data_IF_327496263799
#
_entry.id   IF_327496263799
#
_cell.length_a   1.000
_cell.length_b   1.000
_cell.length_c   1.000
_cell.angle_alpha   90.00
_cell.angle_beta   90.00
_cell.angle_gamma   90.00
#
_symmetry.space_group_name_H-M   'P 1'
#
loop_
_entity.id
_entity.type
_entity.pdbx_description
1 polymer ?
#
# COMPACT_ATOMS: atom_id res chain seq x y z
N UNK A 1 11.24 8.18 -46.61
CA UNK A 1 10.42 8.83 -45.80
C UNK A 1 10.18 6.81 -45.39
N UNK A 2 10.66 5.99 -44.57
CA UNK A 2 9.91 4.96 -43.97
C UNK A 2 10.57 5.78 -42.52
N UNK A 3 9.60 5.55 -41.17
CA UNK A 3 9.45 5.99 -40.21
C UNK A 3 9.58 3.96 -39.37
N UNK A 4 10.46 3.50 -38.93
CA UNK A 4 10.44 2.47 -37.95
C UNK A 4 10.99 2.76 -36.47
N UNK A 5 9.31 2.93 -35.96
CA UNK A 5 9.43 3.27 -34.21
C UNK A 5 10.02 1.90 -33.27
N UNK A 6 10.72 2.72 -32.53
CA UNK A 6 11.26 2.15 -31.43
C UNK A 6 10.14 0.93 -30.58
N UNK A 7 10.29 0.37 -30.53
CA UNK A 7 9.61 -0.91 -29.64
C UNK A 7 10.36 -1.22 -28.48
N UNK A 8 9.74 -0.14 -27.39
CA UNK A 8 10.12 -0.96 -26.50
C UNK A 8 9.33 -2.15 -25.80
N UNK A 9 10.14 -3.43 -26.19
CA UNK A 9 9.45 -4.35 -24.78
C UNK A 9 8.81 -3.83 -23.51
N UNK A 10 7.97 -4.09 -23.48
CA UNK A 10 7.35 -4.17 -21.96
C UNK A 10 7.89 -5.24 -21.26
N UNK A 11 8.71 -4.55 -20.51
CA UNK A 11 8.85 -5.56 -19.39
C UNK A 11 8.04 -6.05 -18.40
N UNK A 12 7.16 -7.18 -18.42
CA UNK A 12 5.95 -7.27 -17.58
C UNK A 12 6.60 -8.15 -16.51
N UNK A 13 5.37 -7.74 -15.34
CA UNK A 13 5.52 -8.66 -14.55
C UNK A 13 4.66 -9.96 -14.22
N UNK A 14 5.25 -11.30 -13.63
CA UNK A 14 4.55 -12.38 -13.85
C UNK A 14 2.81 -11.89 -13.18
N UNK A 15 2.05 -12.64 -13.65
CA UNK A 15 0.35 -12.49 -13.70
C UNK A 15 0.15 -12.66 -12.23
N UNK A 16 0.87 -13.63 -11.54
CA UNK A 16 0.65 -14.31 -10.39
C UNK A 16 1.42 -12.96 -8.98
N UNK A 17 2.16 -12.24 -9.46
CA UNK A 17 2.95 -10.97 -8.69
C UNK A 17 1.57 -10.22 -7.68
N UNK A 18 1.38 -10.23 -6.79
CA UNK A 18 0.58 -9.79 -6.15
C UNK A 18 0.93 -8.49 -4.98
N UNK A 19 0.80 -7.80 -4.32
CA UNK A 19 1.30 -6.88 -3.15
C UNK A 19 0.66 -7.22 -1.96
N UNK A 20 1.65 -7.75 -1.04
CA UNK A 20 1.26 -7.97 -0.02
C UNK A 20 0.99 -7.10 1.01
N UNK A 21 1.76 -7.61 2.75
CA UNK A 21 1.59 -6.65 3.33
C UNK A 21 2.86 -5.42 3.05
N UNK A 22 2.26 -3.95 3.15
CA UNK A 22 3.08 -2.92 3.60
C UNK A 22 3.42 -2.40 4.40
N UNK A 23 4.97 -1.90 4.87
CA UNK A 23 5.37 -0.99 5.93
C UNK A 23 5.57 0.22 5.48
N UNK A 24 4.73 1.33 6.17
CA UNK A 24 5.41 2.36 6.17
C UNK A 24 5.79 3.61 6.99
N UNK A 25 7.23 3.73 7.11
CA UNK A 25 7.95 4.77 8.23
C UNK A 25 6.91 6.00 8.16
N UNK A 26 6.41 6.31 8.92
CA UNK A 26 5.78 8.07 9.32
C UNK A 26 6.13 8.66 10.37
N UNK A 27 6.24 10.14 10.14
CA UNK A 27 6.86 10.90 11.26
C UNK A 27 5.45 11.31 12.06
N UNK A 28 4.85 10.80 11.90
CA UNK A 28 3.76 11.11 12.57
C UNK A 28 2.10 9.59 12.83
N UNK A 29 2.19 9.19 13.51
CA UNK A 29 1.22 8.20 13.57
C UNK A 29 -0.08 8.61 13.71
N UNK A 30 -0.10 9.23 14.13
CA UNK A 30 -1.86 9.68 14.52
C UNK A 30 -1.92 10.52 12.77
N UNK A 31 -1.45 11.29 12.88
CA UNK A 31 -2.13 11.95 11.54
C UNK A 31 -2.34 11.02 10.02
N UNK A 32 -1.54 9.75 10.31
CA UNK A 32 -1.54 9.07 9.27
C UNK A 32 -2.60 7.82 9.49
N UNK A 33 -2.88 8.03 10.76
CA UNK A 33 -3.96 7.34 10.94
C UNK A 33 -5.30 7.95 10.55
N UNK A 34 -5.34 9.39 10.67
CA UNK A 34 -6.55 9.70 10.11
C UNK A 34 -6.73 10.09 8.87
N UNK A 35 -5.76 9.95 8.24
CA UNK A 35 -5.76 9.88 6.74
C UNK A 35 -6.28 8.41 6.50
N UNK A 36 -5.48 6.92 6.56
CA UNK A 36 -5.95 5.75 6.53
C UNK A 36 -6.95 5.52 6.60
N UNK A 37 -7.53 5.71 8.00
CA UNK A 37 -8.73 5.64 8.30
C UNK A 37 -9.95 6.03 7.53
N UNK A 38 -9.63 7.75 7.82
CA UNK A 38 -10.51 8.59 7.41
C UNK A 38 -10.74 8.72 6.02
N UNK A 39 -9.63 8.90 5.35
CA UNK A 39 -10.07 9.24 4.23
C UNK A 39 -9.82 7.92 2.85
N UNK A 40 -9.05 6.89 3.48
CA UNK A 40 -8.77 6.03 2.81
C UNK A 40 -9.70 3.89 3.08
N UNK A 41 -10.43 4.51 4.03
CA UNK A 41 -11.59 3.56 4.92
C UNK A 41 -10.77 2.83 5.49
N UNK A 42 -9.48 2.30 5.31
CA UNK A 42 -8.73 1.35 6.00
C UNK A 42 -9.61 0.69 7.65
N UNK A 43 -9.29 -0.22 7.87
CA UNK A 43 -10.07 -0.42 9.08
C UNK A 43 -8.63 -1.14 10.08
N UNK A 44 -8.80 0.17 11.09
CA UNK A 44 -7.59 -0.54 12.26
C UNK A 44 -7.78 -1.61 12.77
N UNK A 45 -7.16 -2.50 12.73
CA UNK A 45 -6.86 -4.24 13.11
C UNK A 45 -6.09 -3.99 14.65
N UNK A 46 -4.82 -3.31 14.47
CA UNK A 46 -4.12 -3.32 16.07
C UNK A 46 -3.40 -1.56 16.23
N UNK A 47 -3.69 -1.36 16.98
CA UNK A 47 -2.69 -0.15 17.56
C UNK A 47 -1.70 -0.64 19.09
N UNK A 48 -0.27 0.23 18.76
CA UNK A 48 0.65 -0.12 19.46
C UNK A 48 1.38 1.05 20.01
N UNK A 49 2.09 0.78 20.89
CA UNK A 49 3.23 2.47 21.14
C UNK A 49 3.95 2.38 19.69
N UNK A 50 3.54 3.33 18.80
CA UNK A 50 4.51 3.91 17.89
C UNK A 50 3.90 2.96 16.65
N UNK A 51 3.31 2.35 16.67
CA UNK A 51 2.75 1.45 15.16
C UNK A 51 1.42 1.20 15.58
N UNK A 52 1.28 1.02 13.90
CA UNK A 52 -0.53 0.19 13.61
C UNK A 52 -0.61 -0.33 12.65
N UNK A 53 -1.46 -1.77 12.47
CA UNK A 53 -1.66 -2.42 11.33
C UNK A 53 -3.41 -1.73 11.30
N UNK A 54 -3.46 -1.65 9.37
CA UNK A 54 -4.79 -1.30 8.85
C UNK A 54 -4.95 -2.31 8.27
N UNK A 55 -6.01 -2.50 7.51
CA UNK A 55 -6.69 -3.57 6.35
C UNK A 55 -7.94 -3.55 5.69
N UNK A 56 -8.65 -4.54 5.44
CA UNK A 56 -9.61 -4.49 5.15
C UNK A 56 -10.99 -4.76 5.97
N UNK A 57 -12.64 -4.30 5.53
CA UNK A 57 -12.91 -4.31 7.14
C UNK A 57 -12.90 -6.07 7.71
N UNK A 58 -13.05 -7.31 7.05
CA UNK A 58 -12.63 -8.51 7.39
C UNK A 58 -11.36 -8.92 8.32
N UNK A 59 -10.58 -8.05 8.15
CA UNK A 59 -9.27 -7.77 9.18
C UNK A 59 -8.05 -7.86 8.68
N UNK A 60 -8.23 -8.85 6.95
CA UNK A 60 -7.07 -8.81 6.59
C UNK A 60 -6.14 -7.36 6.42
N UNK A 61 -4.81 -7.73 6.86
CA UNK A 61 -3.64 -6.95 7.23
C UNK A 61 -2.91 -6.63 5.71
N UNK A 62 -3.06 -5.09 5.74
CA UNK A 62 -2.89 -4.70 4.18
C UNK A 62 -1.77 -3.47 4.59
N UNK A 63 -1.96 -2.92 5.19
CA UNK A 63 -0.90 -1.86 5.99
C UNK A 63 -0.23 -1.65 7.51
N UNK A 64 0.97 -1.68 7.23
CA UNK A 64 1.73 -1.40 8.74
C UNK A 64 2.13 -0.10 8.63
N UNK A 65 1.81 0.99 9.92
CA UNK A 65 2.18 2.20 9.76
C UNK A 65 3.56 2.13 11.70
N UNK A 66 4.69 2.27 11.04
CA UNK A 66 5.49 2.68 12.12
C UNK A 66 6.08 4.16 12.27
#
# INVERSE_FOLDING_TARGET
>A
MQQQSTHLTPTSIHPDTGIGLVTLRVANLDRSLSFYEGVLGFRRIELTAGKATLGTQDGTPLLELQ
#
